data_IF_475933766960
#
_entry.id   IF_475933766960
#
_cell.length_a   1.000
_cell.length_b   1.000
_cell.length_c   1.000
_cell.angle_alpha   90.00
_cell.angle_beta   90.00
_cell.angle_gamma   90.00
#
_symmetry.space_group_name_H-M   'P 1'
#
loop_
_entity.id
_entity.type
_entity.pdbx_description
1 polymer ?
#
# COMPACT_ATOMS: atom_id res chain seq x y z
N UNK A 1 -1.49 0.38 -6.00
CA UNK A 1 -2.54 1.14 -4.86
C UNK A 1 -3.80 -0.26 -5.06
N UNK A 2 -4.29 -0.67 -4.34
CA UNK A 2 -5.43 -1.29 -3.69
C UNK A 2 -6.74 -0.39 -4.05
N UNK A 3 -7.83 -0.52 -4.39
CA UNK A 3 -8.18 -1.98 -5.47
C UNK A 3 -7.17 -2.08 -6.52
N UNK A 4 -6.76 -1.00 -7.55
CA UNK A 4 -6.31 -1.36 -8.85
C UNK A 4 -4.85 -2.01 -8.75
N UNK A 5 -3.69 -2.44 -7.56
CA UNK A 5 -3.18 -3.02 -7.46
C UNK A 5 -3.32 -4.43 -6.30
N UNK A 6 -4.67 -4.99 -6.47
CA UNK A 6 -4.77 -6.26 -5.37
C UNK A 6 -3.94 -7.13 -6.02
N UNK A 7 -3.43 -8.19 -5.53
CA UNK A 7 -2.88 -9.83 -5.78
C UNK A 7 -1.45 -9.47 -5.92
N UNK A 8 -0.49 -10.50 -6.21
CA UNK A 8 1.06 -10.69 -6.15
C UNK A 8 1.58 -9.27 -7.32
N UNK A 9 2.79 -8.86 -6.78
CA UNK A 9 3.46 -8.74 -7.92
C UNK A 9 3.38 -6.96 -8.38
N UNK A 10 2.49 -6.44 -6.87
CA UNK A 10 2.22 -5.04 -7.08
C UNK A 10 3.10 -4.40 -7.47
N UNK A 11 4.42 -4.21 -7.49
CA UNK A 11 5.25 -3.27 -7.64
C UNK A 11 5.78 -3.59 -9.16
N UNK A 12 5.77 -4.66 -9.27
CA UNK A 12 6.64 -4.96 -11.21
C UNK A 12 5.15 -4.40 -12.01
N UNK A 13 3.86 -4.24 -10.87
CA UNK A 13 2.90 -3.83 -12.32
C UNK A 13 2.89 -2.40 -12.07
N UNK A 14 3.09 -1.96 -11.23
CA UNK A 14 3.09 -0.15 -11.34
C UNK A 14 4.47 0.12 -11.91
N UNK A 15 5.52 -0.38 -11.91
CA UNK A 15 6.52 0.05 -12.74
C UNK A 15 6.01 -0.31 -14.66
N UNK A 16 5.80 -1.35 -14.67
CA UNK A 16 5.30 -1.75 -16.12
C UNK A 16 3.98 -0.83 -16.60
N UNK A 17 2.91 0.05 -16.07
CA UNK A 17 2.12 0.64 -16.13
C UNK A 17 2.36 2.13 -15.92
N UNK A 18 4.05 2.47 -15.42
CA UNK A 18 4.84 3.56 -15.65
C UNK A 18 4.13 4.74 -14.37
N UNK A 19 3.14 4.11 -13.31
CA UNK A 19 2.59 4.78 -12.68
C UNK A 19 3.31 5.80 -11.52
N UNK A 20 2.91 7.20 -11.36
CA UNK A 20 4.12 8.15 -10.64
C UNK A 20 4.17 8.07 -9.35
N UNK A 21 3.16 6.82 -8.62
CA UNK A 21 3.16 6.92 -7.45
C UNK A 21 2.32 5.32 -6.98
N UNK A 22 3.43 4.71 -6.11
CA UNK A 22 2.26 3.66 -5.01
C UNK A 22 2.07 3.56 -3.77
N UNK A 23 1.43 2.73 -3.04
CA UNK A 23 1.48 2.63 -1.85
C UNK A 23 2.10 1.28 -0.74
N UNK A 24 2.38 1.56 0.37
CA UNK A 24 2.20 0.54 1.25
C UNK A 24 0.52 0.39 2.09
N UNK A 25 0.24 -0.20 2.49
CA UNK A 25 -1.28 -0.37 3.18
C UNK A 25 -0.99 -1.55 4.20
N UNK A 26 -1.78 -1.39 5.23
CA UNK A 26 -2.19 -2.43 6.41
C UNK A 26 -3.55 -2.41 6.00
N UNK A 27 -4.43 -3.49 6.06
CA UNK A 27 -5.43 -3.70 6.21
C UNK A 27 -6.39 -4.93 7.03
N UNK A 28 -7.47 -5.15 7.47
CA UNK A 28 -7.56 -5.91 8.15
C UNK A 28 -8.42 -7.65 6.91
N UNK A 29 -7.79 -8.43 7.51
CA UNK A 29 -8.25 -9.65 6.75
C UNK A 29 -9.52 -10.01 6.77
N UNK A 30 -10.37 -10.24 5.61
CA UNK A 30 -11.57 -10.63 5.56
C UNK A 30 -11.85 -11.97 4.25
N UNK A 31 -13.16 -12.28 4.11
CA UNK A 31 -13.17 -13.21 3.21
C UNK A 31 -12.71 -13.35 1.66
N UNK A 32 -11.98 -11.85 1.59
CA UNK A 32 -11.90 -11.48 0.15
C UNK A 32 -10.21 -11.17 -0.17
N UNK A 33 -9.41 -11.38 -0.74
CA UNK A 33 -8.29 -11.10 -1.59
C UNK A 33 -7.86 -9.39 -1.54
N UNK A 34 -6.92 -9.38 -0.69
CA UNK A 34 -6.85 -7.95 -0.30
C UNK A 34 -8.09 -6.64 -0.06
N UNK A 35 -9.18 -7.05 0.50
CA UNK A 35 -10.17 -6.31 -0.08
C UNK A 35 -10.65 -5.91 1.74
N UNK A 36 -10.23 -6.20 2.93
CA UNK A 36 -10.98 -5.48 3.86
C UNK A 36 -10.03 -4.27 3.97
N UNK A 37 -11.18 -3.61 5.46
CA UNK A 37 -10.59 -2.40 5.65
C UNK A 37 -9.27 -1.41 5.83
N UNK A 38 -8.84 -0.53 5.70
CA UNK A 38 -7.74 -0.03 5.37
C UNK A 38 -7.80 0.37 7.20
N UNK A 39 -6.39 -0.07 8.14
CA UNK A 39 -6.06 0.23 9.52
C UNK A 39 -4.80 1.26 8.88
N UNK A 40 -3.33 1.60 7.80
CA UNK A 40 -2.50 2.28 7.55
C UNK A 40 -2.32 2.19 6.23
N UNK A 41 -2.15 3.44 5.68
CA UNK A 41 -1.60 3.39 4.34
C UNK A 41 -0.07 4.40 4.10
N UNK A 42 0.42 4.62 3.50
CA UNK A 42 1.13 5.64 3.19
C UNK A 42 1.67 5.68 1.53
N UNK A 43 1.78 7.27 0.77
CA UNK A 43 1.70 7.07 -0.72
C UNK A 43 3.70 7.48 -0.78
N UNK A 44 3.82 6.12 -1.71
CA UNK A 44 5.01 6.54 -2.14
C UNK A 44 5.67 7.06 -3.49
N UNK A 45 6.24 7.75 -3.91
CA UNK A 45 6.84 8.14 -5.25
C UNK A 45 7.67 7.08 -5.74
N UNK A 46 7.16 6.79 -6.82
CA UNK A 46 8.09 5.45 -7.78
C UNK A 46 9.45 6.48 -7.94
N UNK A 47 10.34 6.10 -7.94
CA UNK A 47 12.10 5.85 -8.67
C UNK A 47 12.41 5.29 -9.30
N UNK A 48 12.25 5.71 -10.53
CA UNK A 48 12.17 5.09 -12.03
C UNK A 48 13.73 4.93 -12.26
N UNK A 49 14.34 5.95 -11.41
CA UNK A 49 16.28 5.83 -11.87
C UNK A 49 16.68 4.46 -11.26
N UNK A 50 15.87 3.62 -10.31
CA UNK A 50 16.30 2.16 -10.08
C UNK A 50 15.62 1.64 -10.54
N UNK A 51 16.13 0.32 -10.16
CA UNK A 51 15.45 -1.45 -10.42
C UNK A 51 13.88 -1.24 -9.44
N UNK A 52 13.06 -2.33 -10.42
CA UNK A 52 12.02 -2.42 -8.99
C UNK A 52 12.47 -3.08 -8.00
N UNK A 53 13.28 -4.10 -8.26
CA UNK A 53 13.59 -4.40 -7.13
C UNK A 53 14.39 -3.65 -5.57
N UNK A 54 15.21 -2.83 -6.18
CA UNK A 54 16.22 -1.61 -5.32
C UNK A 54 14.85 -0.67 -4.12
N UNK A 55 13.72 -0.57 -5.10
CA UNK A 55 12.75 0.44 -4.86
C UNK A 55 11.92 -0.27 -3.75
N UNK A 56 11.35 -1.59 -4.36
CA UNK A 56 10.76 -3.08 -3.42
C UNK A 56 11.56 -2.62 -1.63
N UNK A 57 13.11 -2.91 -1.83
CA UNK A 57 13.78 -2.83 -0.87
C UNK A 57 13.89 -2.01 0.19
N UNK A 58 14.29 -0.68 -0.68
CA UNK A 58 14.77 0.42 0.12
C UNK A 58 13.94 1.29 0.11
N UNK A 59 12.50 1.53 -0.39
CA UNK A 59 11.19 2.68 -0.43
C UNK A 59 9.76 1.84 0.13
N UNK A 60 9.82 0.90 -0.15
CA UNK A 60 8.38 0.32 -0.23
C UNK A 60 8.57 -0.57 1.22
N UNK A 61 9.65 -1.48 1.86
CA UNK A 61 9.74 -1.94 3.21
C UNK A 61 10.17 -0.94 3.81
N UNK A 62 10.42 -0.23 4.14
CA UNK A 62 10.78 1.38 5.04
C UNK A 62 9.67 1.79 5.19
N UNK A 63 8.86 2.28 3.79
CA UNK A 63 7.51 2.51 4.51
C UNK A 63 6.35 1.34 4.71
N UNK A 64 6.42 0.41 4.86
CA UNK A 64 5.83 -0.66 5.44
C UNK A 64 5.87 -0.84 6.86
N UNK A 65 7.35 -0.72 7.09
CA UNK A 65 7.67 -0.53 8.78
C UNK A 65 7.17 0.62 9.16
N UNK A 66 7.22 1.94 8.85
CA UNK A 66 6.43 3.22 9.55
C UNK A 66 4.95 3.57 9.75
N UNK A 67 4.63 2.30 8.63
CA UNK A 67 2.73 2.00 8.39
C UNK A 67 2.12 1.06 9.46
N UNK A 68 3.45 0.18 9.51
CA UNK A 68 3.50 -1.03 10.57
C UNK A 68 3.39 -0.58 11.88
N UNK A 69 4.30 0.18 12.45
CA UNK A 69 4.51 0.94 13.74
C UNK A 69 3.33 1.91 14.00
N UNK A 70 2.65 2.53 13.13
CA UNK A 70 1.74 3.41 13.63
C UNK A 70 -0.08 2.63 13.58
N UNK A 71 0.13 1.39 12.74
CA UNK A 71 -1.18 0.24 13.19
C UNK A 71 -0.99 -0.36 14.58
N UNK A 72 0.22 -0.60 14.90
CA UNK A 72 0.59 -1.29 16.26
C UNK A 72 0.08 -0.26 17.27
N UNK A 73 0.95 1.03 17.13
CA UNK A 73 0.63 2.12 18.44
C UNK A 73 -0.92 2.11 18.43
N UNK A 74 -1.76 2.61 17.15
CA UNK A 74 -3.58 2.80 17.23
C UNK A 74 -3.72 1.71 17.89
N UNK A 75 -3.38 0.39 17.61
CA UNK A 75 -3.69 -0.85 18.61
C UNK A 75 -3.45 -0.70 20.03
N UNK A 76 -2.52 -0.20 20.27
CA UNK A 76 -1.64 -0.31 21.62
C UNK A 76 -2.54 0.35 22.62
N UNK A 77 -3.41 1.52 21.97
CA UNK A 77 -4.43 2.45 22.83
C UNK A 77 -5.93 2.20 22.68
N UNK A 78 -6.14 1.16 22.23
CA UNK A 78 -7.29 0.63 21.42
C UNK A 78 -8.13 1.00 20.72
N UNK A 79 -7.11 1.73 19.74
CA UNK A 79 -7.92 2.72 18.56
C UNK A 79 -7.94 1.56 17.38
N UNK A 80 -8.88 1.46 16.66
CA UNK A 80 -9.11 0.11 16.03
C UNK A 80 -9.98 0.99 14.66
N UNK A 81 -8.92 1.76 13.72
CA UNK A 81 -8.87 2.35 12.36
C UNK A 81 -9.21 1.25 11.37
N UNK A 82 -10.68 1.71 10.41
CA UNK A 82 -11.41 0.95 9.54
C UNK A 82 -11.61 2.37 8.58
N UNK A 83 -11.05 2.24 7.36
CA UNK A 83 -11.60 2.96 5.96
C UNK A 83 -11.67 1.75 5.36
N UNK A 84 -13.09 1.69 4.60
CA UNK A 84 -13.28 1.17 3.88
C UNK A 84 -12.37 1.21 2.18
N UNK A 85 -12.32 0.29 1.45
CA UNK A 85 -11.73 0.36 0.48
C UNK A 85 -12.85 0.82 -0.85
N UNK A 86 -12.28 1.70 -1.60
CA UNK A 86 -12.75 2.58 -2.45
C UNK A 86 -12.73 1.65 -4.30
N UNK A 87 -13.95 0.87 -4.78
CA UNK A 87 -13.16 0.19 -5.86
C UNK A 87 -12.35 1.13 -6.73
N UNK A 88 -13.14 2.66 -6.98
CA UNK A 88 -12.85 3.54 -8.04
C UNK A 88 -11.90 4.74 -7.76
N UNK A 89 -10.97 4.56 -7.36
CA UNK A 89 -9.74 5.59 -7.52
C UNK A 89 -9.26 5.26 -8.81
N UNK A 90 -10.04 6.22 -9.67
CA UNK A 90 -9.47 6.13 -11.04
C UNK A 90 -7.91 7.06 -11.51
N UNK A 91 -7.33 7.24 -11.77
CA UNK A 91 -5.73 7.62 -11.76
C UNK A 91 -6.10 9.00 -12.21
N UNK A 92 -5.37 9.81 -11.55
CA UNK A 92 -5.39 11.60 -11.56
C UNK A 92 -4.89 11.48 -13.10
N UNK A 93 -5.53 12.42 -14.05
CA UNK A 93 -5.20 13.11 -15.17
C UNK A 93 -4.14 13.24 -15.31
#
# INVERSE_FOLDING_TARGET
MIPYGRGASAIRYAYRRNEPITAAKWFWADSGMDTGDICEQEIVKIDYGIRPREFYERDIILAMLRTLERALGDLSKGTIRRIPQVENMLPMD
#
